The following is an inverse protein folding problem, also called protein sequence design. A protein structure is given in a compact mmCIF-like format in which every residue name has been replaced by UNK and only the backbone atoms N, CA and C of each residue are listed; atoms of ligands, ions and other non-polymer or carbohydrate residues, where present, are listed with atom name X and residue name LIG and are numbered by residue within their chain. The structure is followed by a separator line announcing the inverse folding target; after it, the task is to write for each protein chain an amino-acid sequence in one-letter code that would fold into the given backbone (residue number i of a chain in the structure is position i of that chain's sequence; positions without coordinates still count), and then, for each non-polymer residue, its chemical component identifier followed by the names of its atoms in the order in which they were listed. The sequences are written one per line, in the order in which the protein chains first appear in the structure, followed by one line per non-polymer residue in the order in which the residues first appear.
data_IF_696939044083
#
_entry.id   IF_696939044083
#
_cell.length_a   1.000
_cell.length_b   1.000
_cell.length_c   1.000
_cell.angle_alpha   90.00
_cell.angle_beta   90.00
_cell.angle_gamma   90.00
#
_symmetry.space_group_name_H-M   'P 1'
#
loop_
_entity.id
_entity.type
_entity.pdbx_description
1 polymer ?
#
# COMPACT_ATOMS: atom_id res chain seq x y z
N UNK A 1 -7.93 67.56 -9.91
CA UNK A 1 -6.64 67.55 -9.42
C UNK A 1 -6.32 66.41 -8.38
N UNK A 2 -4.92 65.99 -9.07
CA UNK A 2 -4.25 64.89 -8.79
C UNK A 2 -3.77 65.37 -6.99
N UNK A 3 -3.74 63.85 -6.03
CA UNK A 3 -3.06 63.61 -4.58
C UNK A 3 -2.93 62.33 -4.88
N UNK A 4 -1.49 61.81 -5.09
CA UNK A 4 -0.25 61.81 -5.00
C UNK A 4 -0.45 60.59 -3.71
N UNK A 5 -0.02 59.45 -4.13
CA UNK A 5 0.82 58.62 -3.36
C UNK A 5 1.96 58.91 -2.44
N UNK A 6 2.04 58.19 -1.33
CA UNK A 6 3.48 57.92 -0.56
C UNK A 6 3.71 56.42 0.20
N UNK A 7 4.67 55.81 -0.52
CA UNK A 7 5.43 54.70 0.70
C UNK A 7 5.11 53.06 0.39
N UNK A 8 5.87 53.15 -1.10
CA UNK A 8 6.06 51.61 -1.38
C UNK A 8 7.48 51.46 0.39
N UNK A 9 6.94 50.38 1.31
CA UNK A 9 8.18 50.18 2.25
C UNK A 9 8.48 48.64 1.73
N UNK A 10 9.74 48.15 1.82
CA UNK A 10 10.41 47.08 0.78
C UNK A 10 10.49 46.07 2.09
N UNK A 11 9.13 45.46 3.25
CA UNK A 11 10.36 44.68 4.17
C UNK A 11 9.19 43.26 4.26
N UNK A 12 9.03 43.15 3.35
CA UNK A 12 8.09 41.39 2.72
C UNK A 12 9.73 40.88 2.40
N UNK A 13 10.59 41.31 1.68
CA UNK A 13 11.04 40.06 1.22
C UNK A 13 12.15 39.83 2.03
N UNK A 14 12.71 40.21 2.91
CA UNK A 14 14.20 39.82 3.49
C UNK A 14 14.40 39.25 4.75
N UNK A 15 12.82 38.55 5.19
CA UNK A 15 12.99 37.27 5.55
C UNK A 15 13.19 36.20 4.89
N UNK A 16 12.86 35.73 3.30
CA UNK A 16 13.05 35.08 2.87
C UNK A 16 14.08 34.43 2.17
N UNK A 17 15.21 35.66 1.91
CA UNK A 17 16.43 35.32 1.38
C UNK A 17 17.64 35.48 2.43
N UNK A 18 17.42 35.56 3.60
CA UNK A 18 18.31 35.46 5.04
C UNK A 18 18.09 33.55 5.28
N UNK A 19 16.74 33.12 4.96
CA UNK A 19 16.78 31.19 4.71
C UNK A 19 17.75 30.77 3.54
N UNK A 20 17.54 31.33 2.47
CA UNK A 20 18.06 30.65 1.58
C UNK A 20 19.28 31.12 1.53
N UNK A 21 20.06 31.80 2.20
CA UNK A 21 21.71 32.02 2.54
C UNK A 21 22.49 31.26 3.24
N UNK A 22 21.49 30.65 4.50
CA UNK A 22 21.90 29.96 5.13
C UNK A 22 22.48 28.64 4.97
N UNK A 23 21.46 27.85 3.27
CA UNK A 23 21.87 26.47 2.58
C UNK A 23 22.97 26.33 1.76
N UNK A 24 23.68 27.68 1.30
CA UNK A 24 24.40 27.39 0.37
C UNK A 24 26.03 28.30 0.79
N UNK A 25 26.89 27.98 1.17
CA UNK A 25 27.97 28.08 0.97
C UNK A 25 28.34 29.33 1.62
N UNK A 26 29.25 28.37 2.61
CA UNK A 26 30.76 29.24 2.74
C UNK A 26 32.00 28.13 3.18
N UNK A 27 32.58 28.08 2.35
CA UNK A 27 34.07 27.83 1.72
C UNK A 27 34.88 27.16 3.06
N UNK A 28 35.41 26.47 3.27
CA UNK A 28 36.78 26.00 3.82
C UNK A 28 38.27 27.46 3.80
N UNK A 29 38.44 27.02 5.60
CA UNK A 29 39.82 27.70 5.25
C UNK A 29 40.67 26.95 6.54
N UNK A 30 41.50 26.41 6.58
CA UNK A 30 42.83 25.15 6.37
C UNK A 30 43.11 25.21 7.89
N UNK A 31 43.51 23.98 8.55
CA UNK A 31 44.63 23.78 10.00
C UNK A 31 43.79 23.63 10.99
N UNK A 32 43.72 22.17 11.22
CA UNK A 32 44.50 21.46 12.70
C UNK A 32 44.02 20.20 12.35
N UNK A 33 44.90 19.24 12.37
CA UNK A 33 45.00 17.83 12.86
C UNK A 33 44.35 17.16 13.84
N UNK A 34 44.06 16.27 13.11
CA UNK A 34 44.30 14.85 13.92
C UNK A 34 42.85 14.69 15.36
N UNK A 35 42.26 13.34 14.63
CA UNK A 35 41.54 12.75 15.29
C UNK A 35 40.28 12.72 16.30
N UNK A 36 39.13 12.84 15.87
CA UNK A 36 37.68 11.73 16.46
C UNK A 36 36.79 12.28 15.59
N UNK A 37 36.71 10.19 14.72
CA UNK A 37 35.16 9.66 14.67
C UNK A 37 34.01 10.80 14.25
N UNK A 38 34.44 10.78 12.66
CA UNK A 38 33.42 11.15 11.69
C UNK A 38 32.39 10.47 11.92
N UNK A 39 31.44 10.84 12.68
CA UNK A 39 29.82 10.13 13.11
C UNK A 39 29.28 11.27 12.42
N UNK A 40 28.81 12.39 11.79
CA UNK A 40 28.57 13.10 10.97
C UNK A 40 27.58 12.41 9.50
N UNK A 41 26.04 12.12 10.12
CA UNK A 41 25.08 12.39 9.23
C UNK A 41 25.81 12.25 7.73
N UNK A 42 26.12 11.41 7.03
CA UNK A 42 25.53 10.78 5.69
C UNK A 42 23.93 10.77 5.95
N UNK A 43 23.23 11.81 5.50
CA UNK A 43 21.91 11.46 4.57
C UNK A 43 22.28 10.66 3.87
N UNK A 44 22.10 9.60 3.83
CA UNK A 44 22.26 7.99 3.33
C UNK A 44 21.18 8.43 2.02
N UNK A 45 21.95 8.34 0.84
CA UNK A 45 21.04 8.33 -0.45
C UNK A 45 19.49 7.53 0.21
N UNK A 46 18.58 8.00 -0.20
CA UNK A 46 17.06 7.12 -0.57
C UNK A 46 17.78 6.10 -1.08
N UNK A 47 17.22 5.03 -0.67
CA UNK A 47 17.33 3.88 -1.33
C UNK A 47 17.87 3.56 -2.51
N UNK A 48 18.09 3.75 -3.56
CA UNK A 48 18.08 4.17 -4.93
C UNK A 48 17.56 2.68 -5.92
N UNK A 49 16.80 1.68 -4.45
CA UNK A 49 16.15 0.75 -4.92
C UNK A 49 14.84 0.67 -5.01
N UNK A 50 14.13 2.02 -5.23
CA UNK A 50 12.89 2.34 -4.54
C UNK A 50 12.27 3.35 -5.58
N UNK A 51 12.53 4.07 -6.42
CA UNK A 51 11.77 4.62 -7.53
C UNK A 51 12.00 3.57 -8.58
N UNK A 52 10.53 3.62 -8.63
CA UNK A 52 9.58 3.12 -9.48
C UNK A 52 9.30 4.07 -10.40
N UNK A 53 9.73 4.05 -11.55
CA UNK A 53 9.70 4.74 -12.65
C UNK A 53 8.70 4.56 -13.77
N UNK A 54 7.27 4.88 -13.51
CA UNK A 54 5.40 4.40 -13.77
C UNK A 54 5.81 5.06 -15.39
N UNK A 55 4.85 4.38 -16.17
CA UNK A 55 4.92 4.96 -17.55
C UNK A 55 3.67 6.09 -17.31
N UNK A 56 3.96 6.98 -18.16
CA UNK A 56 2.69 7.76 -18.23
C UNK A 56 1.27 7.50 -18.37
N UNK A 57 0.51 8.54 -17.58
CA UNK A 57 -0.94 8.28 -16.99
C UNK A 57 -1.66 7.89 -18.41
N UNK A 58 -2.25 7.01 -18.46
CA UNK A 58 -3.58 6.36 -19.74
C UNK A 58 -4.63 6.62 -19.45
N UNK A 59 -5.29 7.23 -20.09
CA UNK A 59 -7.10 7.59 -19.29
C UNK A 59 -7.72 6.48 -19.83
N UNK A 60 -8.61 6.01 -19.00
CA UNK A 60 -9.37 4.15 -19.33
C UNK A 60 -10.59 4.89 -20.04
N UNK A 61 -10.93 4.11 -20.86
CA UNK A 61 -12.46 3.97 -21.56
C UNK A 61 -13.66 3.98 -20.27
N UNK A 62 -14.43 4.78 -20.51
CA UNK A 62 -15.73 3.77 -19.79
C UNK A 62 -16.22 2.93 -19.50
N UNK A 63 -16.06 1.64 -21.13
CA UNK A 63 -16.41 0.50 -20.92
C UNK A 63 -15.13 -0.41 -19.94
N UNK A 64 -14.45 -0.18 -20.22
CA UNK A 64 -13.34 -0.83 -19.46
C UNK A 64 -13.71 -0.94 -17.79
N UNK A 65 -13.72 1.19 -17.51
CA UNK A 65 -13.90 1.11 -16.18
C UNK A 65 -15.05 0.67 -15.63
N UNK A 66 -16.13 0.61 -15.88
CA UNK A 66 -17.52 -0.67 -16.04
C UNK A 66 -17.24 -2.04 -15.75
N UNK A 67 -16.14 -2.63 -16.45
CA UNK A 67 -16.18 -3.51 -16.63
C UNK A 67 -14.98 -3.99 -15.46
N UNK A 68 -14.08 -3.19 -15.03
CA UNK A 68 -12.84 -3.54 -13.88
C UNK A 68 -14.21 -3.50 -12.50
N UNK A 69 -15.18 -2.19 -12.58
CA UNK A 69 -16.24 -2.34 -11.45
C UNK A 69 -16.92 -3.63 -11.26
N UNK A 70 -17.32 -3.92 -12.14
CA UNK A 70 -17.95 -5.27 -11.86
C UNK A 70 -17.07 -6.25 -11.41
N UNK A 71 -15.86 -6.68 -11.96
CA UNK A 71 -15.10 -7.57 -11.74
C UNK A 71 -14.28 -7.36 -10.16
N UNK A 72 -14.13 -6.26 -9.50
CA UNK A 72 -13.88 -6.11 -8.50
C UNK A 72 -15.23 -5.78 -7.56
N UNK A 73 -16.79 -6.02 -7.53
CA UNK A 73 -17.80 -6.41 -7.05
C UNK A 73 -17.76 -7.83 -6.75
N UNK A 74 -17.55 -8.64 -7.94
CA UNK A 74 -17.38 -9.88 -7.53
C UNK A 74 -16.53 -10.12 -6.95
N UNK A 75 -15.14 -9.69 -6.84
CA UNK A 75 -14.11 -10.31 -5.99
C UNK A 75 -14.33 -9.51 -4.69
N UNK A 76 -14.55 -8.47 -4.43
CA UNK A 76 -14.57 -7.68 -3.48
C UNK A 76 -16.09 -7.48 -3.17
N UNK A 77 -17.68 -8.75 -2.59
CA UNK A 77 -18.31 -7.86 -2.52
C UNK A 77 -19.11 -6.87 -1.24
N UNK A 78 -18.07 -7.09 -0.09
CA UNK A 78 -18.55 -6.25 1.02
C UNK A 78 -17.59 -4.81 0.54
N UNK A 79 -17.24 -4.52 -0.51
CA UNK A 79 -17.20 -3.32 -1.22
C UNK A 79 -18.41 -2.81 -2.16
N UNK A 80 -19.62 -3.51 -1.93
CA UNK A 80 -20.57 -2.98 -2.58
C UNK A 80 -21.44 -1.29 -2.25
N UNK A 81 -21.42 -1.22 -0.71
CA UNK A 81 -21.91 -0.30 -0.14
C UNK A 81 -20.80 0.93 -0.13
N UNK A 82 -19.45 0.56 -0.53
CA UNK A 82 -18.90 1.44 -0.50
C UNK A 82 -18.27 2.13 -1.85
N UNK A 83 -18.21 1.56 -2.69
CA UNK A 83 -17.99 1.20 -4.54
C UNK A 83 -18.06 2.54 -5.02
N UNK A 84 -19.12 3.12 -4.91
CA UNK A 84 -19.79 4.57 -5.33
C UNK A 84 -18.60 6.12 -4.77
N UNK A 85 -17.86 5.60 -3.62
CA UNK A 85 -17.21 6.60 -2.78
C UNK A 85 -15.35 6.27 -3.49
N UNK A 86 -15.45 4.57 -3.84
CA UNK A 86 -14.24 3.88 -4.02
C UNK A 86 -13.65 4.57 -5.50
N UNK A 87 -14.94 4.28 -6.50
CA UNK A 87 -14.88 4.53 -7.93
C UNK A 87 -16.22 5.20 -8.02
N UNK A 88 -16.65 6.51 -8.49
CA UNK A 88 -17.83 7.35 -8.68
C UNK A 88 -17.60 7.18 -10.48
N UNK A 89 -19.00 6.72 -10.57
CA UNK A 89 -19.55 6.67 -12.23
C UNK A 89 -18.80 7.63 -12.99
N UNK A 90 -18.59 8.88 -12.40
CA UNK A 90 -18.17 10.22 -13.55
C UNK A 90 -16.88 10.52 -13.26
N UNK A 91 -15.75 9.56 -12.82
CA UNK A 91 -14.38 9.78 -11.88
C UNK A 91 -13.59 9.12 -13.29
N UNK A 92 -13.04 9.91 -13.83
CA UNK A 92 -12.00 9.74 -14.48
C UNK A 92 -10.73 9.09 -14.37
N UNK A 93 -11.19 7.13 -14.56
CA UNK A 93 -10.11 6.54 -14.07
C UNK A 93 -9.10 6.43 -15.45
N UNK A 94 -7.44 6.23 -14.55
CA UNK A 94 -6.21 6.48 -15.01
C UNK A 94 -5.58 4.89 -14.69
N UNK A 95 -4.62 4.58 -16.15
CA UNK A 95 -4.28 3.28 -15.58
C UNK A 95 -2.62 3.75 -15.74
N UNK A 96 -1.93 3.50 -15.05
CA UNK A 96 -0.19 3.45 -15.41
C UNK A 96 0.58 1.95 -14.91
N UNK A 97 1.34 1.82 -16.04
CA UNK A 97 2.18 0.52 -16.42
C UNK A 97 3.63 0.99 -15.48
N UNK A 98 3.26 -0.10 -14.70
CA UNK A 98 4.45 -0.09 -14.19
C UNK A 98 5.49 -1.23 -14.49
N UNK A 99 6.80 -0.80 -14.33
CA UNK A 99 8.18 -1.67 -15.37
C UNK A 99 8.05 -3.36 -14.82
N UNK A 100 7.06 -3.67 -13.46
CA UNK A 100 6.72 -4.77 -12.89
C UNK A 100 6.13 -5.41 -13.53
N UNK A 101 5.66 -5.18 -14.91
CA UNK A 101 4.30 -5.61 -15.95
C UNK A 101 2.85 -5.38 -15.34
N UNK A 102 3.11 -4.84 -14.14
CA UNK A 102 1.41 -4.41 -13.28
C UNK A 102 1.45 -3.49 -13.82
N UNK A 103 -0.25 -3.13 -13.80
CA UNK A 103 -0.77 -2.30 -14.25
C UNK A 103 -1.56 -1.45 -12.82
N UNK A 104 -1.48 -0.12 -12.67
CA UNK A 104 -1.83 0.71 -11.31
C UNK A 104 -3.18 1.64 -11.95
N UNK A 105 -4.23 1.40 -11.45
CA UNK A 105 -5.09 2.14 -11.28
C UNK A 105 -5.28 2.82 -10.14
N UNK A 106 -5.55 4.41 -10.94
CA UNK A 106 -5.71 5.62 -9.88
C UNK A 106 -6.72 6.63 -10.25
N UNK A 107 -7.34 7.10 -9.80
CA UNK A 107 -8.40 8.35 -9.85
C UNK A 107 -7.51 9.90 -9.36
N UNK A 108 -7.10 10.70 -9.77
CA UNK A 108 -6.64 11.88 -9.99
C UNK A 108 -5.03 11.77 -9.57
N UNK A 109 -4.81 11.45 -7.88
CA UNK A 109 -3.69 11.26 -7.44
C UNK A 109 -4.65 10.02 -6.29
N UNK A 110 -5.20 9.65 -6.10
CA UNK A 110 -5.27 8.49 -5.27
C UNK A 110 -5.25 6.97 -6.07
N UNK A 111 -4.21 6.24 -5.15
CA UNK A 111 -3.91 4.80 -6.22
C UNK A 111 -5.34 3.80 -5.15
N UNK A 112 -5.84 3.30 -6.10
CA UNK A 112 -7.13 2.15 -6.00
C UNK A 112 -6.77 0.76 -5.79
N UNK A 113 -6.37 0.36 -7.22
CA UNK A 113 -6.38 -1.13 -7.63
C UNK A 113 -4.75 -1.21 -8.32
N UNK A 114 -4.41 -2.30 -8.41
CA UNK A 114 -3.32 -2.89 -9.27
C UNK A 114 -3.44 -4.38 -9.41
N UNK A 115 -3.11 -4.45 -10.99
CA UNK A 115 -3.50 -5.35 -11.68
C UNK A 115 -1.76 -6.48 -11.86
N UNK A 116 -1.62 -7.56 -11.36
CA UNK A 116 -0.75 -8.44 -11.34
C UNK A 116 -0.38 -9.05 -12.41
N UNK A 117 0.54 -8.97 -13.34
CA UNK A 117 0.20 -9.79 -15.20
C UNK A 117 0.07 -11.33 -15.07
N UNK A 118 1.06 -11.37 -14.16
CA UNK A 118 0.89 -12.75 -13.84
C UNK A 118 -0.07 -13.38 -13.46
N UNK A 119 -0.58 -13.46 -12.31
CA UNK A 119 -1.55 -13.94 -11.65
C UNK A 119 -3.30 -13.58 -12.23
N UNK A 120 -3.52 -12.20 -12.99
CA UNK A 120 -4.36 -11.56 -13.73
C UNK A 120 -5.38 -11.24 -12.80
N UNK A 121 -5.10 -11.27 -11.32
CA UNK A 121 -5.88 -10.73 -10.33
C UNK A 121 -5.65 -9.67 -9.83
N UNK A 122 -6.84 -9.12 -9.04
CA UNK A 122 -6.77 -7.06 -9.40
C UNK A 122 -6.80 -7.02 -7.47
N UNK A 123 -5.77 -6.35 -7.36
CA UNK A 123 -5.60 -6.13 -6.11
C UNK A 123 -5.83 -4.89 -5.28
N UNK A 124 -6.06 -4.76 -4.45
CA UNK A 124 -6.24 -3.49 -3.41
C UNK A 124 -5.05 -2.54 -3.16
N UNK A 125 -5.30 -1.53 -3.54
CA UNK A 125 -3.98 -0.68 -3.02
C UNK A 125 -3.80 -0.04 -1.26
N UNK A 126 -2.82 -0.48 -0.78
CA UNK A 126 -3.11 -0.72 0.49
C UNK A 126 -3.64 0.41 1.32
N UNK A 127 -2.67 2.00 0.61
CA UNK A 127 -3.82 2.94 1.06
C UNK A 127 -5.76 2.97 1.53
N UNK A 128 -6.43 2.18 -0.05
CA UNK A 128 -7.61 1.97 0.00
C UNK A 128 -7.54 0.90 0.92
N UNK A 129 -6.95 -0.71 1.43
CA UNK A 129 -7.48 -0.92 2.51
C UNK A 129 -7.20 -0.32 4.09
N UNK A 130 -6.80 0.60 4.00
CA UNK A 130 -6.31 1.43 5.04
C UNK A 130 -7.69 2.36 5.45
N UNK A 131 -8.22 2.78 4.35
CA UNK A 131 -9.41 3.78 4.22
C UNK A 131 -10.78 2.49 4.36
N UNK A 132 -10.86 1.35 4.04
CA UNK A 132 -11.92 0.45 4.13
C UNK A 132 -11.54 -1.13 4.53
N UNK A 133 -10.88 -1.47 5.98
CA UNK A 133 -10.02 -2.27 6.57
C UNK A 133 -11.34 -3.67 6.29
N UNK A 134 -12.57 -2.94 6.61
CA UNK A 134 -13.86 -4.27 7.08
C UNK A 134 -14.00 -4.95 5.51
N UNK A 135 -13.51 -4.76 4.31
CA UNK A 135 -13.94 -4.71 2.93
C UNK A 135 -12.93 -5.88 2.19
N UNK A 136 -12.04 -6.00 2.75
CA UNK A 136 -10.77 -7.00 2.46
C UNK A 136 -10.70 -8.14 3.35
N UNK A 137 -10.64 -9.28 3.43
CA UNK A 137 -10.20 -10.66 3.71
C UNK A 137 -8.86 -10.46 4.35
N UNK A 138 -8.92 -10.35 5.86
CA UNK A 138 -7.45 -10.14 6.33
C UNK A 138 -7.13 -11.49 7.20
N UNK A 139 -5.75 -11.74 6.88
CA UNK A 139 -5.05 -12.64 8.44
C UNK A 139 -4.19 -11.99 9.05
N UNK A 140 -3.75 -11.96 10.42
CA UNK A 140 -2.81 -11.63 11.18
C UNK A 140 -1.60 -12.47 11.49
N UNK A 141 -0.51 -11.48 11.09
CA UNK A 141 0.82 -12.24 11.47
C UNK A 141 1.47 -12.22 12.56
N UNK A 142 2.27 -12.84 13.35
CA UNK A 142 3.02 -12.30 14.53
C UNK A 142 4.36 -11.74 14.01
N UNK A 143 4.63 -10.73 15.62
CA UNK A 143 5.97 -9.80 15.35
C UNK A 143 7.01 -10.25 14.64
N UNK A 144 7.58 -11.10 14.61
CA UNK A 144 8.83 -11.75 13.64
C UNK A 144 8.38 -11.80 12.60
N UNK A 145 7.17 -12.09 12.41
CA UNK A 145 7.29 -12.14 10.61
C UNK A 145 7.37 -10.52 10.19
N UNK A 146 6.78 -9.30 10.62
CA UNK A 146 6.61 -7.72 10.18
C UNK A 146 7.38 -7.64 9.92
N UNK A 147 9.25 -7.48 10.10
CA UNK A 147 10.42 -7.08 9.72
C UNK A 147 10.41 -7.38 7.92
N UNK A 148 9.91 -8.84 7.91
CA UNK A 148 10.70 -9.72 6.73
C UNK A 148 9.34 -9.40 5.69
N UNK A 149 8.11 -9.08 5.62
CA UNK A 149 7.06 -8.57 5.29
C UNK A 149 7.26 -7.44 4.45
N UNK A 150 7.36 -6.12 5.48
CA UNK A 150 7.84 -4.79 5.12
C UNK A 150 9.34 -4.83 4.60
N UNK A 151 10.26 -6.13 4.19
CA UNK A 151 10.99 -5.90 3.80
C UNK A 151 10.84 -6.31 2.32
N UNK A 152 9.14 -7.07 1.68
CA UNK A 152 9.12 -7.88 0.85
C UNK A 152 9.63 -9.27 0.75
N UNK A 153 9.45 -9.68 1.45
CA UNK A 153 9.70 -10.69 1.91
C UNK A 153 9.24 -11.61 1.83
N UNK A 154 8.73 -13.07 1.04
CA UNK A 154 7.87 -14.13 1.16
C UNK A 154 7.12 -14.51 2.53
N UNK A 155 5.55 -14.22 2.41
CA UNK A 155 5.30 -14.94 3.78
C UNK A 155 5.41 -16.41 4.18
N UNK A 156 5.90 -17.05 4.71
CA UNK A 156 6.00 -18.13 5.27
C UNK A 156 4.67 -18.62 6.34
N UNK A 157 4.11 -19.93 6.31
CA UNK A 157 3.65 -20.56 6.95
C UNK A 157 3.61 -20.31 8.79
N UNK A 158 5.07 -20.38 9.29
CA UNK A 158 4.97 -20.15 10.68
C UNK A 158 4.92 -18.58 11.24
N UNK A 159 4.66 -17.89 10.19
CA UNK A 159 4.50 -16.42 10.14
C UNK A 159 2.95 -16.41 11.07
N UNK A 160 2.16 -17.36 10.31
CA UNK A 160 1.06 -17.23 10.49
C UNK A 160 0.18 -18.34 11.65
N UNK A 161 1.01 -19.24 11.66
CA UNK A 161 0.75 -20.71 12.63
C UNK A 161 0.93 -20.70 14.09
N UNK A 162 1.85 -19.24 13.99
CA UNK A 162 2.66 -19.04 15.13
C UNK A 162 1.87 -18.32 16.78
N UNK A 163 1.77 -18.56 18.01
CA UNK A 163 0.84 -17.31 18.67
C UNK A 163 0.09 -16.47 18.33
N UNK A 164 1.15 -15.14 17.80
CA UNK A 164 0.77 -14.27 17.90
C UNK A 164 -0.03 -14.37 15.95
N UNK A 165 0.27 -15.38 15.15
CA UNK A 165 -0.75 -15.60 14.16
C UNK A 165 -2.28 -15.81 14.56
N UNK A 166 -3.34 -15.20 13.01
CA UNK A 166 -4.51 -15.39 13.57
C UNK A 166 -5.14 -15.81 11.96
N UNK A 167 -5.29 -17.06 12.00
CA UNK A 167 -5.61 -17.65 11.02
C UNK A 167 -7.33 -17.82 11.15
N UNK A 168 -8.05 -17.87 10.29
CA UNK A 168 -9.68 -18.15 9.98
C UNK A 168 -10.05 -19.43 10.92
N UNK A 169 -11.08 -19.71 11.41
CA UNK A 169 -11.25 -20.85 12.74
C UNK A 169 -11.88 -21.99 12.20
N UNK A 170 -11.16 -23.54 12.53
CA UNK A 170 -11.61 -24.70 11.80
C UNK A 170 -12.80 -24.84 11.53
N UNK A 171 -12.85 -24.87 10.57
CA UNK A 171 -14.52 -25.37 10.44
C UNK A 171 -15.55 -24.09 9.99
N UNK A 172 -14.76 -23.23 9.84
CA UNK A 172 -15.85 -22.00 9.00
C UNK A 172 -15.64 -22.14 7.34
N UNK A 173 -17.24 -22.06 6.55
CA UNK A 173 -17.42 -21.89 5.02
C UNK A 173 -15.97 -22.11 4.12
N UNK A 174 -15.68 -23.26 3.57
CA UNK A 174 -14.52 -22.90 3.01
C UNK A 174 -15.00 -22.49 1.36
N UNK A 175 -14.19 -20.91 1.18
CA UNK A 175 -14.55 -20.30 0.34
C UNK A 175 -15.64 -19.59 0.70
N UNK A 176 -16.27 -18.47 -0.50
CA UNK A 176 -17.25 -17.61 -0.69
C UNK A 176 -18.60 -18.65 -1.11
N UNK A 177 -19.50 -19.01 0.38
CA UNK A 177 -21.05 -19.06 -0.14
C UNK A 177 -21.84 -17.85 -0.56
N UNK A 178 -22.04 -18.23 -2.16
CA UNK A 178 -23.25 -17.16 -2.70
C UNK A 178 -24.22 -17.37 -2.40
N UNK A 179 -24.77 -15.85 -1.66
CA UNK A 179 -25.38 -15.53 -1.14
C UNK A 179 -25.35 -15.38 0.37
N UNK A 180 -24.12 -15.12 1.09
CA UNK A 180 -23.56 -15.38 2.18
C UNK A 180 -22.58 -13.77 2.07
N UNK A 181 -21.99 -13.43 0.94
CA UNK A 181 -21.13 -12.78 0.70
C UNK A 181 -20.92 -11.75 1.29
N UNK A 182 -22.29 -11.19 1.57
CA UNK A 182 -22.19 -9.41 2.88
C UNK A 182 -22.29 -9.96 4.13
N UNK A 183 -22.12 -11.40 5.01
CA UNK A 183 -21.84 -11.48 6.07
C UNK A 183 -20.32 -12.06 6.83
N UNK A 184 -19.78 -11.60 5.75
CA UNK A 184 -18.46 -11.58 6.11
C UNK A 184 -17.52 -10.85 6.90
N UNK A 185 -16.93 -11.19 8.39
CA UNK A 185 -16.79 -9.96 9.38
C UNK A 185 -15.51 -10.54 10.03
N UNK A 186 -14.79 -9.58 10.32
CA UNK A 186 -14.09 -10.14 11.59
C UNK A 186 -14.21 -10.64 12.89
N UNK A 187 -14.56 -11.56 13.75
CA UNK A 187 -14.50 -12.12 14.60
C UNK A 187 -13.87 -11.03 15.90
N UNK A 188 -14.37 -11.52 16.79
CA UNK A 188 -13.86 -10.29 17.90
C UNK A 188 -12.38 -10.60 18.44
N UNK A 189 -11.71 -11.76 18.23
CA UNK A 189 -10.69 -12.30 18.11
C UNK A 189 -10.03 -11.76 16.75
N UNK A 190 -10.04 -11.52 16.24
CA UNK A 190 -9.30 -10.85 15.07
C UNK A 190 -9.61 -11.99 14.06
N UNK A 191 -10.23 -13.15 13.86
CA UNK A 191 -10.56 -13.95 12.93
C UNK A 191 -11.39 -13.62 11.82
N UNK A 192 -11.15 -14.22 10.09
CA UNK A 192 -11.82 -13.88 9.03
C UNK A 192 -12.74 -14.86 9.60
N UNK A 193 -14.25 -14.44 8.82
CA UNK A 193 -15.31 -15.28 9.56
C UNK A 193 -14.99 -16.73 8.98
N UNK A 194 -14.16 -16.88 7.41
CA UNK A 194 -14.12 -17.95 6.45
C UNK A 194 -12.82 -18.45 6.27
N UNK A 195 -12.93 -19.48 5.63
CA UNK A 195 -11.26 -20.37 5.06
C UNK A 195 -11.27 -19.40 3.76
N UNK A 196 -10.08 -19.34 3.54
CA UNK A 196 -9.85 -18.53 1.88
C UNK A 196 -8.90 -19.25 1.50
N UNK A 197 -9.35 -19.30 -0.28
CA UNK A 197 -8.50 -20.20 -1.06
C UNK A 197 -7.59 -20.22 -1.25
N UNK A 198 -6.52 -21.15 -2.28
CA UNK A 198 -6.02 -20.24 -2.88
C UNK A 198 -6.28 -19.82 -4.55
N UNK A 199 -5.41 -18.45 -4.29
CA UNK A 199 -5.84 -17.77 -5.37
C UNK A 199 -6.26 -16.68 -4.76
N UNK A 200 -6.91 -16.18 -3.81
CA UNK A 200 -7.34 -15.60 -3.30
C UNK A 200 -6.46 -14.08 -2.53
N UNK A 201 -6.96 -12.96 -3.10
CA UNK A 201 -6.22 -12.00 -2.24
C UNK A 201 -6.51 -11.74 -1.14
N UNK A 202 -5.50 -11.64 -0.22
CA UNK A 202 -5.55 -11.33 1.43
C UNK A 202 -4.91 -9.95 1.66
N UNK A 203 -5.30 -9.39 2.71
CA UNK A 203 -4.62 -8.14 3.28
C UNK A 203 -4.05 -9.13 4.78
N UNK A 204 -2.40 -8.05 5.46
CA UNK A 204 -2.01 -9.19 6.18
C UNK A 204 -1.67 -7.62 6.87
N UNK A 205 -2.43 -8.56 8.38
CA UNK A 205 -2.44 -7.27 9.67
C UNK A 205 -1.48 -8.23 10.24
N UNK A 206 -1.10 -6.92 11.23
CA UNK A 206 0.37 -7.22 12.15
C UNK A 206 -0.35 -6.91 13.61
N UNK A 207 0.55 -8.02 14.20
CA UNK A 207 0.25 -7.94 15.74
C UNK A 207 0.43 -6.79 16.27
N UNK A 208 -0.48 -6.18 17.09
CA UNK A 208 -0.20 -4.88 18.31
C UNK A 208 -0.26 -3.48 16.68
N UNK A 209 -0.97 -3.64 15.53
CA UNK A 209 -1.01 -2.80 14.71
C UNK A 209 -2.37 -2.53 14.49
N UNK A 210 -2.89 -1.54 14.38
CA UNK A 210 -4.20 -1.62 13.98
C UNK A 210 -4.21 -1.39 12.18
N UNK A 211 -3.15 -1.18 11.02
CA UNK A 211 -2.72 -0.65 10.16
C UNK A 211 -2.52 -1.62 9.40
N UNK A 212 -3.39 -2.40 8.30
CA UNK A 212 -2.55 -2.98 7.09
C UNK A 212 -1.07 -2.78 6.95
N UNK A 213 -0.10 -4.50 6.65
CA UNK A 213 0.88 -4.25 6.63
C UNK A 213 1.31 -4.53 5.18
N UNK A 214 0.56 -5.19 4.69
CA UNK A 214 0.97 -5.81 2.91
C UNK A 214 -0.20 -6.25 2.90
N UNK A 215 -0.39 -6.44 1.18
CA UNK A 215 -1.30 -7.39 0.12
C UNK A 215 -1.18 -7.79 -0.83
N UNK A 216 -1.70 -8.95 -0.69
CA UNK A 216 -0.72 -10.25 -1.96
C UNK A 216 -2.16 -11.00 -1.77
N UNK A 217 -1.49 -12.13 -2.92
CA UNK A 217 -2.44 -13.48 -3.32
C UNK A 217 -2.00 -14.52 -2.18
N UNK A 218 -3.02 -15.05 -2.34
CA UNK A 218 -2.75 -16.43 -1.72
C UNK A 218 -1.80 -17.68 -2.19
N UNK A 219 -0.96 -18.47 -2.35
CA UNK A 219 -0.48 -19.59 -2.73
C UNK A 219 -0.65 -20.71 -2.37
N UNK A 220 -1.23 -20.63 -1.21
CA UNK A 220 -1.62 -21.95 -0.18
C UNK A 220 -3.08 -21.49 0.39
N UNK A 221 -4.30 -22.37 0.53
CA UNK A 221 -5.30 -22.05 1.19
C UNK A 221 -5.07 -22.04 2.83
N UNK A 222 -5.81 -21.63 3.55
CA UNK A 222 -5.84 -21.22 5.05
C UNK A 222 -5.52 -22.34 6.13
N UNK A 223 -6.90 -23.34 5.31
CA UNK A 223 -6.64 -24.52 5.84
C UNK A 223 -5.37 -25.56 5.56
N UNK A 224 -4.98 -25.50 4.25
CA UNK A 224 -3.73 -26.34 4.17
C UNK A 224 -2.12 -25.52 4.67
N UNK A 225 -2.44 -24.50 4.62
CA UNK A 225 -1.13 -23.25 5.59
C UNK A 225 -1.04 -24.21 7.31
N UNK A 226 -2.57 -23.91 7.64
CA UNK A 226 -2.47 -24.84 9.20
C UNK A 226 -2.84 -26.17 9.25
N UNK A 227 -2.57 -27.29 8.08
CA UNK A 227 -2.34 -28.51 8.22
C UNK A 227 -1.17 -28.64 7.85
N UNK A 228 -0.66 -28.02 6.98
CA UNK A 228 1.02 -28.33 6.76
C UNK A 228 1.96 -27.59 7.80
N UNK A 229 1.95 -26.30 8.31
CA UNK A 229 2.20 -25.49 9.28
C UNK A 229 3.67 -25.04 8.41
N UNK A 230 3.91 -25.59 7.13
CA UNK A 230 5.17 -25.25 6.54
C UNK A 230 4.79 -24.85 5.15
N UNK A 231 5.94 -23.84 4.38
CA UNK A 231 5.34 -23.20 2.76
C UNK A 231 5.63 -22.10 2.84
N UNK A 232 5.53 -21.78 1.40
CA UNK A 232 5.19 -20.01 1.38
C UNK A 232 3.95 -20.07 1.43
N UNK A 233 3.08 -19.05 1.25
CA UNK A 233 1.62 -18.38 1.88
C UNK A 233 1.29 -17.27 0.76
N UNK A 234 2.38 -16.56 0.88
CA UNK A 234 1.87 -15.13 -0.23
C UNK A 234 3.83 -14.49 -0.80
N UNK A 235 3.69 -15.09 -1.84
CA UNK A 235 5.35 -14.66 -2.22
C UNK A 235 5.30 -13.64 -2.85
N UNK A 236 4.02 -13.04 -3.51
CA UNK A 236 4.68 -11.40 -4.12
C UNK A 236 3.30 -10.82 -3.29
N UNK A 237 3.85 -9.89 -2.62
CA UNK A 237 2.39 -8.75 -1.43
C UNK A 237 3.47 -7.42 -1.93
N UNK A 238 2.64 -6.47 -1.97
CA UNK A 238 2.56 -5.03 -2.07
C UNK A 238 2.23 -4.69 -0.37
N UNK A 239 3.50 -3.96 -0.21
CA UNK A 239 3.50 -3.42 1.67
C UNK A 239 3.97 -2.49 1.72
N UNK A 240 3.92 -1.77 2.79
CA UNK A 240 4.25 -0.18 3.44
C UNK A 240 5.72 -0.06 2.81
N UNK A 241 5.34 1.24 2.28
CA UNK A 241 6.85 1.33 2.21
C UNK A 241 7.78 0.85 0.91
N UNK A 242 6.99 0.18 0.33
CA UNK A 242 7.44 -0.09 -1.09
C UNK A 242 7.77 0.75 -1.94
N UNK A 243 8.13 0.51 -3.56
CA UNK A 243 7.73 1.44 -4.16
C UNK A 243 6.58 2.13 -5.14
N UNK A 244 5.84 0.88 -5.00
CA UNK A 244 4.34 1.30 -5.35
C UNK A 244 4.06 1.82 -4.03
N UNK A 245 3.74 2.19 -3.19
CA UNK A 245 3.51 2.77 -1.65
C UNK A 245 4.01 4.24 -2.12
N UNK A 246 5.31 4.64 -2.07
CA UNK A 246 6.08 5.84 -2.59
C UNK A 246 5.69 6.33 -4.04
N UNK A 247 5.14 5.85 -4.50
CA UNK A 247 4.72 6.30 -6.20
C UNK A 247 4.40 7.91 -5.88
N UNK A 248 5.57 8.61 -6.88
CA UNK A 248 4.51 9.95 -6.85
C UNK A 248 3.94 9.84 -7.75
N UNK A 249 2.61 9.98 -7.51
CA UNK A 249 1.36 10.32 -8.47
C UNK A 249 0.72 11.79 -9.00
N UNK A 250 1.88 12.89 -9.11
CA UNK A 250 1.44 13.93 -9.35
C UNK A 250 0.98 14.12 -11.15
#
# INVERSE_FOLDING_TARGET
MPLVLPNQNPDASTKTEEWQNKLVGKTINETATNETTLFTLTRSPANPRLSLQAAPKQKLKSSVQRSLRQALLTTYPLLTPYIDEVLPKKASLSSIKLPDRNTLYVIDTTPLFYNLQDSGDILPHLRLVHRFPQCFPSVRIDRGAIRFVLSGATLMAPGLTSAGGRLPADGSPKGLEEGKELEQKVDEDGRWSRELVKGEPVVIMAEGKEEACAVGVLVEGTAEVKAKGKGPVVEEAHYLGDGLWNLALD
#
